data_IF_469191622520
#
_entry.id   IF_469191622520
#
_cell.length_a   1.000
_cell.length_b   1.000
_cell.length_c   1.000
_cell.angle_alpha   90.00
_cell.angle_beta   90.00
_cell.angle_gamma   90.00
#
_symmetry.space_group_name_H-M   'P 1'
#
loop_
_entity.id
_entity.type
_entity.pdbx_description
1 polymer ?
#
# COMPACT_ATOMS: atom_id res chain seq x y z
N UNK A 1 4.85 -18.96 7.33
CA UNK A 1 6.47 -18.63 8.49
C UNK A 1 5.88 -17.16 9.41
N UNK A 2 5.48 -17.79 10.43
CA UNK A 2 4.75 -16.88 11.53
C UNK A 2 5.55 -17.12 12.78
N UNK A 3 4.90 -15.94 13.70
CA UNK A 3 5.07 -16.44 15.22
C UNK A 3 4.90 -17.83 15.96
N UNK A 4 3.98 -18.03 15.64
CA UNK A 4 3.21 -19.26 16.22
C UNK A 4 4.14 -20.78 15.73
N UNK A 5 4.72 -20.80 14.69
CA UNK A 5 5.16 -21.51 14.23
C UNK A 5 6.52 -21.79 15.28
N UNK A 6 7.00 -23.28 15.41
CA UNK A 6 8.62 -23.39 16.40
C UNK A 6 10.08 -22.52 15.90
N UNK A 7 10.93 -22.30 16.54
CA UNK A 7 11.93 -21.79 16.49
C UNK A 7 12.58 -22.61 15.26
N UNK A 8 12.45 -24.11 15.41
CA UNK A 8 13.28 -24.81 14.43
C UNK A 8 12.50 -24.89 12.94
N UNK A 9 11.02 -25.01 12.95
CA UNK A 9 10.28 -24.58 11.68
C UNK A 9 11.03 -23.45 11.10
N UNK A 10 10.86 -22.19 11.83
CA UNK A 10 11.63 -21.03 11.07
C UNK A 10 12.93 -21.28 10.65
N UNK A 11 13.63 -21.50 11.51
CA UNK A 11 15.02 -21.86 10.83
C UNK A 11 15.09 -22.39 9.55
N UNK A 12 14.70 -23.87 9.63
CA UNK A 12 14.46 -24.94 8.45
C UNK A 12 13.96 -23.92 7.29
N UNK A 13 12.61 -23.91 7.31
CA UNK A 13 12.28 -22.78 6.18
C UNK A 13 12.62 -21.47 5.41
N UNK A 14 13.70 -21.11 6.80
CA UNK A 14 14.56 -19.56 5.95
C UNK A 14 15.97 -20.31 5.65
N UNK A 15 16.66 -21.65 6.15
CA UNK A 15 17.83 -22.64 5.15
C UNK A 15 17.29 -22.66 3.77
N UNK A 16 15.87 -23.31 4.05
CA UNK A 16 15.80 -23.58 2.28
C UNK A 16 15.26 -22.31 1.38
N UNK A 17 15.12 -21.31 1.92
CA UNK A 17 14.49 -20.37 0.93
C UNK A 17 15.94 -19.39 0.87
N UNK A 18 17.30 -19.61 1.31
CA UNK A 18 18.36 -18.96 1.54
C UNK A 18 19.11 -19.56 0.47
N UNK A 19 19.04 -20.86 0.30
CA UNK A 19 19.22 -22.33 -0.46
C UNK A 19 18.88 -21.76 -1.75
N UNK A 20 17.63 -21.30 -2.50
CA UNK A 20 16.87 -21.53 -3.76
C UNK A 20 16.08 -22.35 -3.42
N UNK A 21 16.03 -23.30 -2.76
CA UNK A 21 14.84 -24.26 -2.68
C UNK A 21 13.81 -24.00 -2.57
N UNK A 22 13.16 -23.41 -1.69
CA UNK A 22 11.80 -22.58 -1.36
C UNK A 22 12.51 -21.37 -2.27
N UNK A 23 11.21 -20.68 -3.34
CA UNK A 23 11.32 -19.24 -4.48
C UNK A 23 10.37 -18.76 -3.67
N UNK A 24 9.64 -19.11 -2.60
CA UNK A 24 8.63 -18.23 -2.33
C UNK A 24 8.29 -18.22 -1.00
N UNK A 25 8.63 -17.16 -0.12
CA UNK A 25 8.39 -17.14 1.55
C UNK A 25 7.29 -16.61 1.93
N UNK A 26 6.01 -17.00 2.46
CA UNK A 26 4.84 -16.06 3.00
C UNK A 26 4.74 -15.88 4.41
N UNK A 27 4.77 -14.55 4.93
CA UNK A 27 5.35 -14.43 5.73
C UNK A 27 4.58 -13.66 6.96
N UNK A 28 3.45 -13.69 7.98
CA UNK A 28 3.57 -12.47 8.73
C UNK A 28 4.26 -11.14 9.60
N UNK A 29 4.22 -10.28 10.29
CA UNK A 29 4.82 -9.65 10.65
C UNK A 29 6.36 -10.06 11.63
N UNK A 30 6.50 -11.61 11.61
CA UNK A 30 7.17 -12.18 12.38
C UNK A 30 8.35 -12.32 11.88
N UNK A 31 8.45 -11.76 10.18
CA UNK A 31 9.68 -11.89 9.80
C UNK A 31 10.37 -10.11 9.24
N UNK A 32 9.70 -9.30 10.11
CA UNK A 32 9.89 -8.31 10.00
C UNK A 32 11.28 -7.61 11.21
N UNK A 33 12.01 -8.39 11.72
CA UNK A 33 12.79 -8.16 12.25
C UNK A 33 13.94 -8.74 12.98
N UNK A 34 15.33 -9.27 12.63
CA UNK A 34 16.14 -10.08 12.90
C UNK A 34 15.90 -11.43 11.60
N UNK A 35 15.81 -11.34 10.50
CA UNK A 35 15.79 -12.19 9.44
C UNK A 35 16.93 -11.49 8.31
N UNK A 36 18.17 -11.85 8.56
CA UNK A 36 18.80 -11.33 7.30
C UNK A 36 18.86 -12.39 6.08
N UNK A 37 17.64 -11.76 5.25
CA UNK A 37 17.47 -12.40 4.08
C UNK A 37 18.42 -11.84 3.07
N UNK A 38 18.90 -13.36 2.21
CA UNK A 38 19.90 -12.96 0.90
C UNK A 38 19.11 -11.94 -0.53
N UNK A 39 19.45 -11.02 -0.81
CA UNK A 39 18.57 -9.83 -1.82
C UNK A 39 17.83 -11.05 -2.37
N UNK A 40 16.58 -10.16 -1.91
CA UNK A 40 15.12 -10.92 -2.56
C UNK A 40 15.11 -10.02 -3.84
N UNK A 41 14.42 -10.66 -4.70
CA UNK A 41 14.18 -9.94 -5.96
C UNK A 41 12.57 -9.16 -6.15
N UNK A 42 11.48 -10.07 -5.32
CA UNK A 42 10.13 -9.47 -5.55
C UNK A 42 9.92 -9.38 -3.89
N UNK A 43 9.14 -8.48 -3.54
CA UNK A 43 8.49 -8.19 -2.45
C UNK A 43 7.35 -8.10 -2.90
N UNK A 44 6.27 -9.18 -2.38
CA UNK A 44 5.08 -8.92 -2.34
C UNK A 44 4.02 -8.49 -1.39
N UNK A 45 3.29 -7.18 -1.10
CA UNK A 45 2.98 -7.02 0.68
C UNK A 45 1.41 -7.40 -0.04
N UNK A 46 0.55 -8.23 0.45
CA UNK A 46 -0.78 -8.16 0.58
C UNK A 46 -1.72 -7.56 1.55
N UNK A 47 -2.50 -7.06 0.71
CA UNK A 47 -3.40 -5.95 2.06
C UNK A 47 -2.75 -4.97 2.27
N UNK A 48 -3.66 -3.76 2.59
CA UNK A 48 -2.79 -2.62 3.21
C UNK A 48 -2.19 -2.84 4.32
N UNK A 49 -1.13 -2.15 4.30
CA UNK A 49 -0.37 -2.16 5.64
C UNK A 49 -1.02 -1.25 6.37
N UNK A 50 -0.42 -1.18 7.91
CA UNK A 50 -1.12 0.01 9.02
C UNK A 50 -0.45 1.57 8.12
N UNK A 51 0.65 1.47 7.77
CA UNK A 51 1.63 2.92 7.21
C UNK A 51 2.39 2.58 5.97
N UNK A 52 2.76 3.90 5.50
CA UNK A 52 3.49 3.66 4.69
C UNK A 52 4.70 3.02 4.72
N UNK A 53 5.43 3.67 6.17
CA UNK A 53 6.96 3.05 7.05
C UNK A 53 6.53 1.37 6.89
N UNK A 54 5.82 0.78 7.26
CA UNK A 54 5.71 -0.37 7.53
C UNK A 54 5.52 -0.99 6.53
N UNK A 55 5.11 -0.85 5.29
CA UNK A 55 4.93 -1.33 3.45
C UNK A 55 6.83 -1.06 2.87
N UNK A 56 7.68 0.19 3.31
CA UNK A 56 8.58 0.45 2.95
C UNK A 56 9.62 -0.41 3.92
N UNK A 57 9.31 -0.34 5.18
CA UNK A 57 10.48 -1.03 5.49
C UNK A 57 10.45 -3.01 5.05
N UNK A 58 9.12 -3.34 4.85
CA UNK A 58 8.95 -4.60 4.30
C UNK A 58 9.87 -4.54 3.04
N UNK A 59 9.64 -3.64 2.04
CA UNK A 59 9.89 -3.43 0.97
C UNK A 59 11.46 -3.09 0.86
N UNK A 60 12.37 -2.55 1.47
CA UNK A 60 13.72 -2.87 1.98
C UNK A 60 14.29 -3.84 2.28
N UNK A 61 13.93 -5.43 2.25
CA UNK A 61 13.86 -6.24 2.51
C UNK A 61 15.19 -6.64 1.24
N UNK A 62 14.24 -6.17 0.19
CA UNK A 62 14.71 -6.25 -1.54
C UNK A 62 16.20 -5.69 -1.69
N UNK A 63 16.80 -5.86 -2.90
CA UNK A 63 18.07 -5.22 -3.56
C UNK A 63 18.92 -4.73 -2.61
N UNK A 64 19.39 -5.27 -1.51
CA UNK A 64 20.21 -4.75 -0.95
C UNK A 64 21.68 -4.48 -1.15
N UNK A 65 22.10 -5.90 -2.03
CA UNK A 65 23.46 -5.60 -2.76
C UNK A 65 23.25 -4.78 -4.16
N UNK A 66 24.32 -4.00 -4.06
CA UNK A 66 25.16 -2.89 -4.70
C UNK A 66 24.72 -3.21 -6.20
N UNK A 67 23.69 -2.25 -7.10
CA UNK A 67 23.71 -2.45 -8.32
C UNK A 67 22.69 -3.38 -8.62
N UNK A 68 21.64 -4.10 -7.69
CA UNK A 68 20.37 -4.55 -7.75
C UNK A 68 19.37 -3.66 -8.31
N UNK A 69 18.41 -4.67 -8.98
CA UNK A 69 17.15 -3.65 -8.68
C UNK A 69 16.04 -4.81 -8.40
N UNK A 70 15.07 -4.29 -7.61
CA UNK A 70 14.30 -4.57 -6.84
C UNK A 70 13.02 -4.62 -7.35
N UNK A 71 11.53 -5.21 -6.99
CA UNK A 71 10.30 -5.01 -7.08
C UNK A 71 9.43 -5.16 -6.52
N UNK A 72 9.01 -4.09 -5.75
CA UNK A 72 7.88 -3.88 -4.47
C UNK A 72 6.36 -4.02 -5.20
N UNK A 73 5.60 -4.79 -5.22
CA UNK A 73 4.35 -4.85 -5.48
C UNK A 73 3.09 -4.78 -4.35
N UNK A 74 2.27 -3.59 -4.10
CA UNK A 74 1.34 -3.62 -2.96
C UNK A 74 0.15 -3.85 -3.42
N UNK A 75 -0.90 -5.16 -3.31
CA UNK A 75 -1.73 -5.74 -3.65
C UNK A 75 -3.19 -4.83 -2.30
N UNK A 76 -4.07 -4.15 -3.13
CA UNK A 76 -4.81 -3.79 -2.22
C UNK A 76 -6.00 -4.39 -2.26
N UNK A 77 -7.10 -4.32 -1.28
CA UNK A 77 -8.28 -4.36 -1.19
C UNK A 77 -9.06 -3.16 -2.36
N UNK A 78 -10.37 -3.40 -3.03
CA UNK A 78 -11.27 -2.53 -3.63
C UNK A 78 -11.80 -1.58 -2.40
N UNK A 79 -11.65 -1.81 -1.06
CA UNK A 79 -11.63 -0.47 -0.46
C UNK A 79 -11.11 0.32 -0.14
N UNK A 80 -9.73 0.31 -0.65
CA UNK A 80 -8.48 1.02 -0.60
C UNK A 80 -9.31 2.25 -1.20
N UNK A 81 -9.90 1.99 -2.11
CA UNK A 81 -10.31 3.31 -3.25
C UNK A 81 -11.75 3.42 -2.82
N UNK A 82 -12.38 3.15 -1.97
CA UNK A 82 -13.49 3.71 -1.32
C UNK A 82 -13.63 4.79 -0.51
N UNK A 83 -12.54 5.20 0.34
CA UNK A 83 -12.34 6.22 1.14
C UNK A 83 -11.98 7.33 0.03
N UNK A 84 -12.84 8.48 0.34
CA UNK A 84 -12.71 9.80 -0.32
C UNK A 84 -11.41 10.38 0.62
N UNK A 85 -10.31 10.90 -0.07
CA UNK A 85 -9.74 12.19 1.00
C UNK A 85 -9.56 13.20 1.06
N UNK A 86 -10.27 13.83 0.06
CA UNK A 86 -10.65 15.04 0.13
C UNK A 86 -12.20 15.13 1.23
N UNK A 87 -12.90 14.25 1.22
CA UNK A 87 -14.25 14.38 2.03
C UNK A 87 -13.60 13.95 3.32
N UNK A 88 -12.66 13.58 3.98
CA UNK A 88 -11.58 13.15 5.11
C UNK A 88 -11.34 14.16 5.52
N UNK A 89 -10.49 15.30 5.04
CA UNK A 89 -9.72 15.97 5.13
C UNK A 89 -11.34 17.14 5.41
N UNK A 90 -11.95 17.53 4.50
CA UNK A 90 -12.89 18.39 4.86
C UNK A 90 -14.10 18.30 6.28
N UNK A 91 -13.70 16.98 6.61
CA UNK A 91 -14.42 16.66 7.93
C UNK A 91 -13.42 16.96 9.54
N UNK A 92 -12.99 17.97 9.73
CA UNK A 92 -12.29 18.31 10.65
C UNK A 92 -13.40 19.05 11.59
N UNK A 93 -14.87 19.38 11.13
CA UNK A 93 -16.16 20.13 11.66
C UNK A 93 -17.39 19.83 10.83
N UNK A 94 -18.36 19.53 11.02
CA UNK A 94 -18.80 19.74 12.82
C UNK A 94 -19.90 18.15 12.86
N UNK A 95 -20.45 17.79 13.71
CA UNK A 95 -21.69 17.13 14.05
C UNK A 95 -21.89 16.33 13.54
N UNK A 96 -22.03 14.66 14.00
CA UNK A 96 -23.18 13.79 13.70
C UNK A 96 -24.65 14.23 13.49
N UNK A 97 -25.13 14.80 12.09
CA UNK A 97 -26.28 15.11 12.16
C UNK A 97 -27.28 13.37 11.59
N UNK A 98 -28.73 13.06 11.84
CA UNK A 98 -29.26 11.92 11.58
C UNK A 98 -29.20 12.28 10.58
N UNK A 99 -28.57 11.77 9.57
CA UNK A 99 -28.17 11.46 7.68
C UNK A 99 -29.40 10.96 7.26
N UNK A 100 -30.50 11.22 6.79
CA UNK A 100 -31.41 10.62 5.77
C UNK A 100 -31.15 9.87 4.73
N UNK A 101 -32.41 8.72 4.52
CA UNK A 101 -31.78 7.78 3.78
C UNK A 101 -31.70 8.47 2.37
N UNK A 102 -31.80 9.03 1.78
CA UNK A 102 -31.74 9.74 0.11
C UNK A 102 -30.23 10.45 0.46
N UNK A 103 -30.08 11.18 1.59
CA UNK A 103 -28.60 11.73 1.80
C UNK A 103 -27.71 10.20 1.84
N UNK A 104 -27.71 9.15 2.53
CA UNK A 104 -27.24 8.07 2.49
C UNK A 104 -26.45 7.75 1.04
N UNK A 105 -27.59 7.26 0.10
CA UNK A 105 -27.73 6.61 -1.21
C UNK A 105 -26.92 7.66 -1.96
N UNK A 106 -27.16 9.12 -2.07
CA UNK A 106 -26.21 10.28 -2.89
C UNK A 106 -25.03 10.12 -2.49
N UNK A 107 -24.26 10.18 -0.96
CA UNK A 107 -23.11 10.00 -0.42
C UNK A 107 -22.49 8.14 -0.90
N UNK A 108 -23.21 7.33 -1.15
CA UNK A 108 -22.97 6.05 -1.46
C UNK A 108 -22.68 6.24 -3.21
N UNK A 109 -23.14 6.82 -4.06
CA UNK A 109 -23.00 7.14 -5.57
C UNK A 109 -21.85 7.82 -6.10
N UNK A 110 -21.67 8.69 -4.57
CA UNK A 110 -20.29 9.99 -4.83
C UNK A 110 -19.19 9.00 -4.35
N UNK A 111 -19.06 7.89 -3.45
CA UNK A 111 -18.01 7.08 -3.21
C UNK A 111 -17.88 5.82 -4.52
N UNK A 112 -18.82 5.82 -5.01
CA UNK A 112 -18.72 5.32 -6.32
C UNK A 112 -17.98 5.72 -7.64
N UNK A 113 -18.55 7.01 -7.49
CA UNK A 113 -17.80 8.02 -8.91
C UNK A 113 -16.36 8.18 -8.12
N UNK A 114 -16.00 7.94 -7.05
CA UNK A 114 -14.51 8.98 -6.57
C UNK A 114 -13.75 7.55 -6.71
N UNK A 115 -14.01 6.24 -6.12
CA UNK A 115 -13.00 4.77 -6.27
C UNK A 115 -12.94 4.62 -7.94
N UNK A 116 -13.95 5.13 -8.29
CA UNK A 116 -13.63 4.96 -10.34
C UNK A 116 -12.86 5.77 -10.83
N UNK A 117 -13.00 6.96 -10.27
CA UNK A 117 -11.99 7.81 -10.72
C UNK A 117 -10.70 7.92 -10.55
N UNK A 118 -10.06 7.36 -8.91
CA UNK A 118 -9.17 6.86 -7.92
C UNK A 118 -8.39 5.34 -9.06
N UNK A 119 -9.46 4.67 -10.20
CA UNK A 119 -9.14 3.42 -11.15
C UNK A 119 -9.11 2.22 -10.13
N UNK A 120 -10.36 2.09 -9.05
CA UNK A 120 -10.45 0.92 -8.94
C UNK A 120 -10.78 -0.22 -9.81
N UNK A 121 -10.97 0.07 -11.36
CA UNK A 121 -11.59 -0.81 -12.44
C UNK A 121 -10.70 -0.79 -13.38
N UNK A 122 -8.60 -0.05 -13.17
CA UNK A 122 -7.82 -0.09 -13.79
C UNK A 122 -7.22 -1.70 -14.31
N UNK A 123 -7.03 -1.99 -15.65
CA UNK A 123 -6.37 -3.12 -15.76
C UNK A 123 -7.86 -4.10 -16.17
N UNK A 124 -9.05 -3.88 -16.49
CA UNK A 124 -10.16 -4.16 -16.23
C UNK A 124 -10.29 -4.91 -17.98
N UNK A 125 -10.93 -5.85 -18.25
CA UNK A 125 -10.94 -6.01 -19.50
C UNK A 125 -11.46 -4.74 -20.64
N UNK A 126 -10.57 -4.47 -21.73
CA UNK A 126 -11.60 -3.07 -22.62
C UNK A 126 -10.76 -2.16 -22.28
N UNK A 127 -10.00 -2.00 -21.42
CA UNK A 127 -9.36 -0.93 -21.24
C UNK A 127 -9.80 0.68 -20.77
N UNK A 128 -10.96 0.78 -20.99
CA UNK A 128 -11.86 1.94 -20.60
C UNK A 128 -11.45 2.98 -19.49
N UNK A 129 -10.82 2.46 -18.34
CA UNK A 129 -10.34 3.12 -17.10
C UNK A 129 -9.13 2.85 -16.78
N UNK A 130 -8.10 3.05 -18.01
CA UNK A 130 -6.69 2.62 -17.80
C UNK A 130 -6.08 4.35 -17.56
N UNK A 131 -6.74 5.30 -17.52
CA UNK A 131 -6.45 6.76 -17.75
C UNK A 131 -5.97 7.05 -15.86
N UNK A 132 -4.46 7.45 -15.79
CA UNK A 132 -4.24 7.96 -15.25
C UNK A 132 -4.72 9.32 -14.60
N UNK A 133 -5.58 9.93 -13.98
CA UNK A 133 -5.91 11.39 -13.63
C UNK A 133 -4.38 12.14 -12.76
N UNK A 134 -3.70 12.99 -13.39
CA UNK A 134 -2.28 13.57 -12.27
C UNK A 134 -3.09 14.13 -11.91
N UNK A 135 -4.06 15.63 -12.11
CA UNK A 135 -4.31 16.64 -12.05
C UNK A 135 -4.94 16.95 -10.66
N UNK A 136 -5.76 15.55 -10.41
CA UNK A 136 -6.04 15.61 -9.22
C UNK A 136 -5.65 14.54 -8.12
N UNK A 137 -4.32 14.85 -7.58
CA UNK A 137 -3.97 14.18 -6.84
C UNK A 137 -4.36 14.45 -5.12
N UNK A 138 -5.45 13.36 -4.22
CA UNK A 138 -5.23 13.68 -2.96
C UNK A 138 -4.38 14.34 -2.55
N UNK A 139 -4.82 15.59 -1.10
CA UNK A 139 -3.88 16.07 -0.25
C UNK A 139 -3.25 14.79 0.70
N UNK A 140 -1.93 14.82 0.69
CA UNK A 140 -0.94 14.24 1.05
C UNK A 140 -0.59 15.09 3.08
N UNK A 141 -1.05 13.87 4.12
CA UNK A 141 -0.63 14.04 5.49
C UNK A 141 0.24 12.95 5.50
N UNK A 142 1.74 13.62 5.46
CA UNK A 142 2.47 12.38 6.23
C UNK A 142 2.52 12.03 7.89
N UNK A 143 1.78 13.15 8.99
CA UNK A 143 1.50 12.99 10.14
C UNK A 143 0.67 12.13 10.19
N UNK A 144 -0.31 11.83 9.41
CA UNK A 144 -1.77 11.48 9.80
C UNK A 144 -0.75 9.78 10.15
N UNK A 145 -1.90 9.17 10.73
CA UNK A 145 -1.45 7.43 11.56
C UNK A 145 -0.90 6.36 10.31
N UNK A 146 -1.33 6.82 9.16
CA UNK A 146 -1.23 5.98 8.06
C UNK A 146 0.18 6.63 6.88
N UNK A 147 0.44 7.52 7.25
CA UNK A 147 1.56 8.32 6.31
C UNK A 147 1.10 8.40 5.42
N UNK A 148 0.10 8.84 4.72
CA UNK A 148 -0.22 9.21 3.45
C UNK A 148 -0.19 7.88 2.76
N UNK A 149 -0.72 6.49 3.15
CA UNK A 149 -0.96 5.45 2.63
C UNK A 149 -1.80 5.07 1.54
N UNK A 150 -3.13 5.83 1.65
CA UNK A 150 -4.33 5.90 0.85
C UNK A 150 -4.29 7.03 -0.20
N UNK A 151 -2.79 7.87 -0.21
CA UNK A 151 -2.55 8.79 -1.37
C UNK A 151 -1.60 7.79 -2.22
N UNK A 152 -0.58 7.40 -1.44
CA UNK A 152 0.24 5.96 -2.41
C UNK A 152 -0.56 5.17 -3.17
N UNK A 153 -1.65 5.08 -2.70
CA UNK A 153 -2.24 4.40 -3.34
C UNK A 153 -3.39 4.72 -4.35
N UNK A 154 -3.94 5.36 -3.92
CA UNK A 154 -5.31 6.42 -5.14
C UNK A 154 -4.55 7.00 -5.82
N UNK A 155 -3.32 7.92 -5.98
CA UNK A 155 -2.76 8.83 -6.64
C UNK A 155 -2.50 8.33 -8.06
N UNK A 156 -2.62 9.43 -9.27
CA UNK A 156 -2.55 8.93 -10.08
C UNK A 156 -0.36 9.40 -10.65
N UNK A 157 -0.14 10.11 -9.59
CA UNK A 157 1.29 10.38 -9.63
C UNK A 157 2.42 9.47 -9.44
N UNK A 158 3.61 9.55 -9.93
CA UNK A 158 4.86 8.83 -9.62
C UNK A 158 5.16 8.65 -8.09
N UNK A 159 5.04 7.12 -7.51
CA UNK A 159 4.63 6.92 -6.35
C UNK A 159 6.31 7.31 -5.33
N UNK A 160 7.38 7.23 -6.53
CA UNK A 160 8.78 7.74 -5.44
C UNK A 160 8.34 9.20 -5.47
N UNK A 161 7.92 9.75 -6.07
CA UNK A 161 7.94 11.56 -6.10
C UNK A 161 6.31 11.45 -4.08
N UNK A 162 5.82 11.05 -4.10
CA UNK A 162 5.00 10.74 -3.26
C UNK A 162 5.94 9.98 -1.92
N UNK A 163 6.78 9.15 -2.23
CA UNK A 163 7.52 8.47 -1.03
C UNK A 163 8.61 9.97 -0.64
N UNK A 164 9.16 10.34 -1.51
CA UNK A 164 10.38 11.57 -1.24
C UNK A 164 10.01 12.83 -0.75
N UNK A 165 8.07 12.58 -0.59
CA UNK A 165 7.68 13.90 0.04
C UNK A 165 7.17 13.33 1.21
N UNK A 166 7.05 12.32 1.79
CA UNK A 166 6.62 11.60 2.97
C UNK A 166 7.82 11.93 4.23
N UNK A 167 9.54 11.30 3.51
CA UNK A 167 10.69 11.21 4.22
C UNK A 167 11.25 12.47 3.81
N UNK A 168 10.43 13.32 3.22
CA UNK A 168 11.54 14.87 3.34
C UNK A 168 13.02 14.54 2.37
N UNK A 169 12.72 13.71 1.25
CA UNK A 169 14.25 13.76 0.60
C UNK A 169 13.98 14.00 -0.31
N UNK A 170 15.38 14.44 -0.84
CA UNK A 170 15.64 15.03 -2.34
C UNK A 170 15.46 14.05 -3.02
N UNK A 171 14.46 14.50 -4.21
CA UNK A 171 14.64 13.50 -5.51
C UNK A 171 15.98 13.38 -6.42
N UNK A 172 16.43 12.12 -6.48
CA UNK A 172 17.70 12.14 -7.01
C UNK A 172 17.51 12.19 -8.53
#
# INVERSE_FOLDING_TARGET
>A
YNAALSKEYRKKAMEKFKEGTVRILVCTDAAGMGCNIPDIDVVVQWKLPSSVSVFVQRAGRAARAYGRTSIAILLVEPSAYAIDLFAELAKEQPAKEKESEAEKRKKAQERKAYAKSRGINRGAAGGKHNVIPVADTPPLDPEAANEGLYVLVQSGTCRRAILTTIYRNKPA
#
